data_IF_771080453714
#
_entry.id   IF_771080453714
#
_cell.length_a   1.000
_cell.length_b   1.000
_cell.length_c   1.000
_cell.angle_alpha   90.00
_cell.angle_beta   90.00
_cell.angle_gamma   90.00
#
_symmetry.space_group_name_H-M   'P 1'
#
loop_
_entity.id
_entity.type
_entity.pdbx_description
1 polymer ?
#
# COMPACT_ATOMS: atom_id res chain seq x y z
N UNK A 1 57.17 2.25 -8.23
CA UNK A 1 56.61 1.02 -7.53
C UNK A 1 55.36 1.57 -6.85
N UNK A 2 54.23 1.39 -7.65
CA UNK A 2 52.91 0.32 -7.43
C UNK A 2 52.27 1.11 -6.23
N UNK A 3 51.40 2.02 -6.53
CA UNK A 3 50.44 2.73 -5.59
C UNK A 3 48.84 1.71 -6.43
N UNK A 4 49.23 0.53 -7.38
CA UNK A 4 47.69 0.65 -7.77
C UNK A 4 46.88 -0.75 -7.33
N UNK A 5 47.29 -1.33 -5.93
CA UNK A 5 46.76 -2.30 -5.25
C UNK A 5 45.24 -2.24 -4.26
N UNK A 6 45.81 -0.70 -3.51
CA UNK A 6 44.53 -0.24 -3.03
C UNK A 6 42.93 -0.13 -3.77
N UNK A 7 42.93 0.37 -4.52
CA UNK A 7 41.52 0.89 -5.36
C UNK A 7 41.15 -0.34 -5.88
N UNK A 8 41.31 -1.38 -6.26
CA UNK A 8 41.43 -2.80 -6.91
C UNK A 8 40.79 -3.55 -5.80
N UNK A 9 40.99 -3.60 -4.72
CA UNK A 9 40.59 -4.64 -3.14
C UNK A 9 39.30 -3.65 -2.87
N UNK A 10 39.12 -2.64 -2.72
CA UNK A 10 38.25 -1.84 -2.08
C UNK A 10 36.32 -2.23 -3.26
N UNK A 11 36.74 -2.08 -4.59
CA UNK A 11 35.81 -2.04 -5.46
C UNK A 11 35.39 -4.39 -5.20
N UNK A 12 36.74 -4.86 -5.21
CA UNK A 12 36.13 -6.31 -4.92
C UNK A 12 35.45 -6.70 -3.64
N UNK A 13 35.80 -5.74 -2.72
CA UNK A 13 34.96 -5.96 -1.29
C UNK A 13 33.64 -5.35 -1.22
N UNK A 14 33.64 -4.00 -1.90
CA UNK A 14 32.28 -3.22 -2.50
C UNK A 14 31.33 -4.33 -3.01
N UNK A 15 31.54 -5.29 -4.03
CA UNK A 15 30.58 -6.08 -4.94
C UNK A 15 30.73 -8.14 -3.98
N UNK A 16 31.52 -8.06 -3.25
CA UNK A 16 31.32 -9.39 -2.26
C UNK A 16 29.97 -8.72 -1.02
N UNK A 17 30.18 -7.68 -0.66
CA UNK A 17 29.16 -7.21 -0.17
C UNK A 17 28.05 -6.96 -0.11
N UNK A 18 27.71 -6.23 -1.83
CA UNK A 18 26.70 -6.25 -2.21
C UNK A 18 25.99 -7.39 -2.77
N UNK A 19 26.78 -8.21 -2.79
CA UNK A 19 26.21 -9.99 -3.51
C UNK A 19 25.45 -10.29 -2.01
N UNK A 20 26.47 -10.72 -1.04
CA UNK A 20 26.21 -10.57 0.58
C UNK A 20 24.73 -10.47 0.71
N UNK A 21 24.78 -8.94 0.88
CA UNK A 21 23.36 -8.01 0.97
C UNK A 21 22.20 -8.74 0.43
N UNK A 22 22.67 -9.05 -0.72
CA UNK A 22 21.30 -9.33 -2.37
C UNK A 22 21.10 -10.90 -1.72
N UNK A 23 22.15 -11.78 -1.17
CA UNK A 23 22.09 -13.07 -1.03
C UNK A 23 21.26 -13.59 0.26
N UNK A 24 21.16 -12.44 1.56
CA UNK A 24 20.28 -12.38 2.85
C UNK A 24 18.86 -12.30 2.31
N UNK A 25 17.98 -13.17 1.69
CA UNK A 25 17.15 -13.17 0.88
C UNK A 25 15.97 -12.61 1.47
N UNK A 26 14.92 -11.95 0.46
CA UNK A 26 13.53 -11.47 1.08
C UNK A 26 12.98 -12.71 2.35
N UNK A 27 13.20 -12.72 3.69
CA UNK A 27 12.51 -13.48 4.37
C UNK A 27 11.21 -13.49 5.55
N UNK A 28 10.37 -13.89 5.16
CA UNK A 28 9.02 -13.59 6.46
C UNK A 28 9.56 -12.98 7.75
N UNK A 29 9.64 -12.28 8.54
CA UNK A 29 9.53 -12.33 9.58
C UNK A 29 8.82 -12.72 10.49
N UNK A 30 8.82 -13.24 11.22
CA UNK A 30 8.42 -13.83 12.52
C UNK A 30 7.22 -13.25 13.34
N UNK A 31 5.93 -13.11 13.01
CA UNK A 31 4.95 -12.54 13.41
C UNK A 31 4.48 -12.66 14.67
N UNK A 32 3.82 -12.51 15.68
CA UNK A 32 3.27 -12.58 17.04
C UNK A 32 1.77 -12.79 17.35
N UNK A 33 1.17 -13.96 17.70
CA UNK A 33 -0.51 -13.91 17.76
C UNK A 33 -1.49 -12.60 17.26
N UNK A 34 -0.18 -11.50 19.14
CA UNK A 34 -1.36 -10.16 19.38
C UNK A 34 -0.51 -9.27 18.20
N UNK A 35 0.41 -9.52 17.63
CA UNK A 35 0.66 -8.66 16.78
C UNK A 35 -0.01 -8.52 15.22
N UNK A 36 -0.36 -9.86 14.87
CA UNK A 36 -1.37 -10.00 13.46
C UNK A 36 -2.85 -9.82 14.35
N UNK A 37 -3.07 -10.15 15.59
CA UNK A 37 -4.44 -9.78 15.96
C UNK A 37 -4.85 -8.28 15.52
N UNK A 38 -3.83 -7.76 16.26
CA UNK A 38 -4.17 -5.89 16.29
C UNK A 38 -3.76 -5.36 14.68
N UNK A 39 -3.30 -6.17 13.57
CA UNK A 39 -2.93 -6.12 12.33
C UNK A 39 -4.80 -5.92 11.67
N UNK A 40 -5.06 -7.50 12.30
CA UNK A 40 -5.95 -7.76 11.48
C UNK A 40 -7.17 -6.69 11.82
N UNK A 41 -7.49 -6.43 12.95
CA UNK A 41 -8.59 -5.22 13.70
C UNK A 41 -8.28 -4.00 12.90
N UNK A 42 -6.93 -3.46 13.06
CA UNK A 42 -6.33 -2.26 12.22
C UNK A 42 -7.36 -1.94 10.74
N UNK A 43 -6.85 -3.35 10.19
CA UNK A 43 -6.91 -2.95 8.50
C UNK A 43 -8.72 -3.54 8.64
N UNK A 44 -9.36 -4.34 9.42
CA UNK A 44 -10.74 -4.45 9.55
C UNK A 44 -11.21 -2.77 9.35
N UNK A 45 -10.75 -2.04 10.26
CA UNK A 45 -11.40 -0.79 10.30
C UNK A 45 -11.43 -0.07 9.36
N UNK A 46 -10.44 -0.25 8.63
CA UNK A 46 -10.23 0.40 7.34
C UNK A 46 -11.21 -0.08 6.04
N UNK A 47 -11.46 -1.30 5.85
CA UNK A 47 -11.85 -2.16 5.00
C UNK A 47 -13.51 -1.74 5.56
N UNK A 48 -14.02 -1.96 6.63
CA UNK A 48 -15.47 -1.02 6.88
C UNK A 48 -15.79 -0.05 6.18
N UNK A 49 -14.40 0.93 6.47
CA UNK A 49 -14.70 2.30 6.58
C UNK A 49 -14.42 2.73 4.66
N UNK A 50 -13.83 1.83 3.73
CA UNK A 50 -13.35 1.70 2.75
C UNK A 50 -14.77 1.13 2.13
N UNK A 51 -15.66 0.26 2.47
CA UNK A 51 -16.75 -0.35 1.72
C UNK A 51 -18.15 0.63 2.52
N UNK A 52 -18.17 1.43 3.37
CA UNK A 52 -18.82 1.45 3.42
C UNK A 52 -19.25 3.06 3.32
N UNK A 53 -17.99 3.80 3.13
CA UNK A 53 -17.71 5.50 3.17
C UNK A 53 -17.85 6.23 1.33
N UNK A 54 -17.26 4.55 0.65
CA UNK A 54 -17.97 4.49 -0.71
C UNK A 54 -19.22 4.28 -1.14
N UNK A 55 -19.49 5.34 -1.73
CA UNK A 55 -21.01 5.14 -2.69
C UNK A 55 -20.95 4.72 -4.12
N UNK A 56 -20.75 3.56 -3.85
CA UNK A 56 -20.00 2.95 -5.07
C UNK A 56 -21.23 2.11 -5.17
N UNK A 57 -22.45 2.47 -5.23
CA UNK A 57 -23.65 2.06 -5.55
C UNK A 57 -24.91 3.21 -6.16
N UNK A 58 -23.85 4.07 -5.96
CA UNK A 58 -24.75 5.30 -6.78
C UNK A 58 -24.50 4.40 -8.52
N UNK A 59 -25.02 3.88 -8.72
CA UNK A 59 -24.42 3.38 -10.33
C UNK A 59 -25.79 4.75 -11.49
N UNK A 60 -24.93 5.91 -10.96
CA UNK A 60 -25.61 7.08 -12.45
C UNK A 60 -24.84 6.75 -13.83
N UNK A 61 -25.66 6.18 -14.66
CA UNK A 61 -25.03 6.02 -15.74
C UNK A 61 -24.15 6.50 -16.97
N UNK A 62 -22.85 5.40 -16.47
CA UNK A 62 -21.60 5.78 -16.80
C UNK A 62 -20.93 5.61 -18.19
N UNK A 63 -20.27 6.71 -18.45
CA UNK A 63 -20.03 7.70 -19.70
C UNK A 63 -18.98 6.97 -20.47
N UNK A 64 -18.40 6.13 -19.68
CA UNK A 64 -17.14 5.51 -19.71
C UNK A 64 -16.94 4.50 -18.81
N UNK A 65 -17.55 3.26 -18.85
CA UNK A 65 -17.19 1.93 -17.95
C UNK A 65 -15.64 1.83 -18.04
N UNK A 66 -15.23 1.24 -16.96
CA UNK A 66 -13.44 1.07 -16.74
C UNK A 66 -13.39 -0.35 -16.16
N UNK A 67 -12.11 -0.62 -16.38
CA UNK A 67 -11.89 -2.04 -15.90
C UNK A 67 -13.12 -3.29 -15.85
N UNK A 68 -13.30 -3.93 -15.27
CA UNK A 68 -14.11 -5.04 -15.27
C UNK A 68 -15.63 -5.00 -15.81
N UNK A 69 -16.14 -3.37 -15.78
CA UNK A 69 -17.38 -2.73 -16.10
C UNK A 69 -17.01 -2.86 -17.98
N UNK A 70 -16.34 -2.82 -18.27
CA UNK A 70 -15.82 -3.45 -19.18
C UNK A 70 -16.35 -4.86 -20.39
N UNK A 71 -16.38 -5.26 -19.75
CA UNK A 71 -16.37 -7.02 -19.93
C UNK A 71 -18.30 -7.43 -19.28
N UNK A 72 -18.44 -7.00 -18.24
CA UNK A 72 -19.86 -7.37 -17.40
C UNK A 72 -20.53 -6.35 -17.28
N UNK A 73 -21.63 -6.31 -17.33
CA UNK A 73 -22.67 -5.15 -17.18
C UNK A 73 -22.93 -5.28 -15.56
N UNK A 74 -22.97 -4.50 -14.57
CA UNK A 74 -22.78 -4.13 -13.16
C UNK A 74 -23.96 -3.03 -12.89
N UNK A 75 -24.90 -2.81 -13.65
CA UNK A 75 -25.80 -1.85 -13.28
C UNK A 75 -27.06 -2.37 -12.33
N UNK A 76 -26.67 -3.82 -11.57
CA UNK A 76 -27.81 -4.43 -10.84
C UNK A 76 -26.93 -4.03 -9.68
N UNK A 77 -25.84 -3.37 -9.51
CA UNK A 77 -25.03 -2.94 -8.27
C UNK A 77 -25.69 -1.48 -8.00
N UNK A 78 -26.74 -0.76 -8.64
CA UNK A 78 -27.26 0.23 -8.22
C UNK A 78 -28.61 -0.21 -7.52
N UNK A 79 -29.34 -1.09 -7.50
CA UNK A 79 -30.59 -1.93 -6.93
C UNK A 79 -30.19 -1.59 -5.42
N UNK A 80 -31.48 -1.06 -4.83
CA UNK A 80 -31.65 -0.58 -3.42
C UNK A 80 -31.13 -2.27 -2.24
N UNK A 81 -31.05 -3.62 -2.62
CA UNK A 81 -31.00 -4.54 -1.92
C UNK A 81 -29.54 -4.65 -1.69
N UNK A 82 -28.43 -3.96 -2.74
CA UNK A 82 -27.63 -4.58 -3.24
C UNK A 82 -26.79 -3.89 -1.88
N UNK A 83 -26.60 -2.63 -1.69
CA UNK A 83 -26.11 -1.88 -0.67
C UNK A 83 -26.33 -2.17 0.95
N UNK A 84 -27.21 -2.87 1.20
CA UNK A 84 -27.62 -3.24 2.70
C UNK A 84 -27.05 -4.78 2.63
N UNK A 85 -27.32 -5.59 1.55
CA UNK A 85 -26.41 -6.70 1.56
C UNK A 85 -25.28 -6.91 1.55
N UNK A 86 -24.03 -5.96 0.79
CA UNK A 86 -22.73 -5.70 0.54
C UNK A 86 -22.18 -5.36 2.62
N UNK A 87 -23.07 -4.13 3.00
CA UNK A 87 -22.54 -3.60 3.95
C UNK A 87 -22.57 -4.79 5.26
N UNK A 88 -23.71 -5.78 5.34
CA UNK A 88 -24.05 -7.33 6.19
C UNK A 88 -22.55 -8.00 6.03
N UNK A 89 -22.75 -8.34 4.40
CA UNK A 89 -21.43 -9.50 4.39
C UNK A 89 -19.85 -8.53 4.44
N UNK A 90 -19.77 -7.68 4.92
CA UNK A 90 -18.66 -6.83 5.07
C UNK A 90 -18.38 -7.17 6.31
N UNK A 91 -19.71 -7.00 7.65
CA UNK A 91 -19.09 -7.21 8.57
C UNK A 91 -18.93 -8.71 8.93
N UNK A 92 -19.70 -9.35 8.59
CA UNK A 92 -19.63 -11.22 8.52
C UNK A 92 -18.40 -11.80 8.14
N UNK A 93 -17.80 -11.06 7.02
CA UNK A 93 -16.62 -11.62 6.86
C UNK A 93 -15.28 -10.62 7.35
N UNK A 94 -15.70 -9.47 7.56
CA UNK A 94 -14.52 -8.93 8.90
C UNK A 94 -14.47 -9.51 10.32
N UNK A 95 -15.70 -9.78 10.74
CA UNK A 95 -15.73 -10.72 11.86
C UNK A 95 -14.99 -12.03 12.11
N UNK A 96 -15.43 -12.76 10.61
CA UNK A 96 -14.59 -13.93 10.27
C UNK A 96 -12.78 -13.75 10.46
N UNK A 97 -12.71 -12.58 9.53
CA UNK A 97 -10.75 -11.76 9.34
C UNK A 97 -10.44 -12.07 11.04
N UNK A 98 -11.16 -10.88 11.41
CA UNK A 98 -10.70 -10.27 13.09
C UNK A 98 -10.53 -11.81 14.40
N UNK A 99 -11.11 -12.91 14.06
CA UNK A 99 -11.31 -14.24 14.49
C UNK A 99 -10.07 -14.88 14.35
N UNK A 100 -10.00 -14.80 13.29
CA UNK A 100 -8.80 -15.69 12.17
C UNK A 100 -9.88 -17.45 11.95
N UNK A 101 -11.01 -17.31 11.56
CA UNK A 101 -11.92 -18.54 11.48
C UNK A 101 -12.32 -18.05 9.97
N UNK A 102 -12.36 -18.86 8.93
CA UNK A 102 -12.58 -18.33 7.87
C UNK A 102 -11.83 -17.76 6.89
N UNK A 103 -11.24 -17.49 6.67
CA UNK A 103 -10.31 -16.27 6.14
C UNK A 103 -10.39 -16.83 4.90
N UNK A 104 -10.47 -17.91 4.47
CA UNK A 104 -10.10 -18.59 3.27
C UNK A 104 -11.01 -18.24 2.09
N UNK A 105 -12.22 -17.82 2.93
CA UNK A 105 -13.76 -17.10 2.58
C UNK A 105 -14.21 -15.87 2.41
N UNK A 106 -13.61 -15.26 3.82
CA UNK A 106 -14.04 -14.00 3.76
C UNK A 106 -12.98 -12.81 3.16
N UNK A 107 -11.79 -13.67 3.11
CA UNK A 107 -10.80 -12.04 2.02
C UNK A 107 -11.14 -12.15 0.82
N UNK A 108 -11.60 -13.76 0.38
CA UNK A 108 -11.54 -13.48 -1.31
C UNK A 108 -13.16 -12.90 -1.47
N UNK A 109 -13.66 -12.55 -0.63
CA UNK A 109 -15.28 -12.11 -0.30
C UNK A 109 -15.02 -10.63 -0.66
N UNK A 110 -14.24 -10.30 0.00
CA UNK A 110 -13.90 -8.96 0.61
C UNK A 110 -12.90 -8.25 -0.43
N UNK A 111 -12.40 -9.18 -0.75
CA UNK A 111 -11.52 -8.47 -2.14
C UNK A 111 -12.40 -8.73 -3.45
N UNK A 112 -13.81 -9.69 -3.58
CA UNK A 112 -13.99 -9.17 -4.51
C UNK A 112 -15.23 -8.31 -4.24
N UNK A 113 -15.50 -8.07 -3.48
CA UNK A 113 -16.54 -6.27 -3.40
C UNK A 113 -15.91 -5.46 -3.64
N UNK A 114 -14.51 -5.55 -2.97
CA UNK A 114 -13.70 -4.14 -3.13
C UNK A 114 -13.32 -3.96 -4.27
N UNK A 115 -13.24 -5.16 -5.04
CA UNK A 115 -13.10 -5.10 -6.80
C UNK A 115 -14.22 -4.37 -7.42
N UNK A 116 -15.19 -4.76 -7.04
CA UNK A 116 -16.81 -4.52 -7.35
C UNK A 116 -16.94 -2.65 -7.44
N UNK A 117 -16.86 -2.57 -6.07
CA UNK A 117 -16.91 -1.26 -5.51
C UNK A 117 -15.95 0.02 -5.95
N UNK A 118 -14.99 -0.68 -6.44
CA UNK A 118 -13.67 0.14 -6.90
C UNK A 118 -13.46 0.29 -8.51
N UNK A 119 -14.33 -0.68 -9.17
CA UNK A 119 -14.63 -0.65 -10.53
C UNK A 119 -15.56 0.39 -11.12
N UNK A 120 -16.66 0.07 -10.31
CA UNK A 120 -17.97 1.35 -10.31
C UNK A 120 -17.33 2.83 -10.20
N UNK A 121 -17.14 2.98 -8.62
CA UNK A 121 -16.04 4.25 -8.75
C UNK A 121 -15.00 4.66 -9.25
N UNK A 122 -14.07 4.04 -9.73
CA UNK A 122 -13.38 4.69 -10.77
C UNK A 122 -13.94 4.54 -12.30
N UNK A 123 -15.62 4.17 -12.71
CA UNK A 123 -15.48 4.71 -13.90
C UNK A 123 -16.67 5.87 -14.02
N UNK A 124 -16.39 6.59 -12.79
CA UNK A 124 -17.30 7.53 -12.44
C UNK A 124 -16.41 9.00 -13.14
N UNK A 125 -15.34 8.55 -13.65
CA UNK A 125 -14.65 9.61 -14.39
C UNK A 125 -12.70 9.93 -13.63
N UNK A 126 -12.69 9.54 -11.97
CA UNK A 126 -11.97 9.77 -11.29
C UNK A 126 -11.21 8.57 -10.90
N UNK A 127 -10.47 7.86 -10.80
CA UNK A 127 -9.32 6.80 -10.18
C UNK A 127 -9.16 6.91 -8.78
N UNK A 128 -9.37 6.70 -8.07
CA UNK A 128 -9.28 6.87 -6.31
C UNK A 128 -7.76 6.17 -6.16
N UNK A 129 -6.52 6.47 -6.44
CA UNK A 129 -5.46 5.19 -6.21
C UNK A 129 -5.87 4.13 -4.50
N UNK A 130 -5.77 5.36 -3.67
CA UNK A 130 -5.88 4.82 -2.25
C UNK A 130 -6.83 4.03 -2.48
N UNK A 131 -7.48 4.00 -2.96
CA UNK A 131 -8.99 2.94 -2.83
C UNK A 131 -8.40 1.80 -3.40
N UNK A 132 -7.84 1.36 -4.38
CA UNK A 132 -7.36 0.37 -5.34
C UNK A 132 -6.51 -0.05 -4.27
N UNK A 133 -5.31 0.52 -3.62
CA UNK A 133 -4.40 -0.35 -2.18
C UNK A 133 -4.96 -0.73 -1.70
N UNK A 134 -6.44 -0.52 -1.29
CA UNK A 134 -6.65 -1.44 -0.34
C UNK A 134 -7.40 -2.99 -0.93
N UNK A 135 -7.84 -2.64 -2.10
CA UNK A 135 -8.27 -3.70 -3.01
C UNK A 135 -7.53 -4.85 -3.17
N UNK A 136 -6.00 -4.27 -3.35
CA UNK A 136 -4.67 -4.97 -4.19
C UNK A 136 -4.21 -5.50 -2.88
N UNK A 137 -4.44 -4.94 -1.36
CA UNK A 137 -3.73 -5.98 -0.14
C UNK A 137 -4.91 -6.70 0.56
N UNK A 138 -6.28 -6.52 -0.05
CA UNK A 138 -7.49 -7.98 0.14
C UNK A 138 -7.29 -8.87 -0.63
N UNK A 139 -6.85 -8.81 -2.09
CA UNK A 139 -6.45 -9.89 -3.30
C UNK A 139 -5.23 -10.60 -2.94
N UNK A 140 -4.01 -9.71 -2.47
CA UNK A 140 -3.12 -10.13 -2.02
C UNK A 140 -2.85 -11.28 -0.54
N UNK A 141 -4.28 -10.64 0.41
CA UNK A 141 -4.40 -11.86 1.65
C UNK A 141 -5.16 -12.88 1.30
N UNK A 142 -6.21 -12.25 0.69
CA UNK A 142 -7.47 -13.39 -0.14
C UNK A 142 -6.44 -14.99 -0.86
N UNK A 143 -5.42 -14.67 -1.85
CA UNK A 143 -4.39 -15.13 -2.10
C UNK A 143 -3.55 -16.06 -1.47
N UNK A 144 -3.17 -15.56 -0.40
CA UNK A 144 -2.33 -16.05 0.98
C UNK A 144 -3.51 -16.71 1.90
N UNK A 145 -4.53 -16.34 2.00
CA UNK A 145 -5.52 -17.77 2.36
C UNK A 145 -6.11 -18.95 1.99
N UNK A 146 -6.41 -18.43 0.86
CA UNK A 146 -6.34 -20.03 -0.23
C UNK A 146 -5.27 -21.13 -0.46
N UNK A 147 -4.10 -20.60 -0.50
CA UNK A 147 -3.11 -21.45 -0.85
C UNK A 147 -2.74 -22.68 -0.09
N UNK A 148 -3.11 -22.76 0.86
CA UNK A 148 -2.96 -24.28 1.85
C UNK A 148 -3.79 -24.97 1.20
N UNK A 149 -4.99 -24.42 0.66
CA UNK A 149 -6.30 -25.04 0.43
C UNK A 149 -6.00 -25.69 -1.19
N UNK A 150 -5.60 -24.68 -1.91
CA UNK A 150 -4.63 -24.87 -3.51
C UNK A 150 -3.54 -25.81 -3.68
N UNK A 151 -2.89 -25.75 -2.79
CA UNK A 151 -1.77 -26.84 -2.19
C UNK A 151 -2.26 -28.01 -2.05
N UNK A 152 -3.23 -28.39 -1.56
CA UNK A 152 -3.54 -29.47 -1.24
C UNK A 152 -4.34 -30.46 -1.82
N UNK A 153 -4.92 -29.45 -2.82
CA UNK A 153 -5.95 -29.79 -3.53
C UNK A 153 -4.92 -30.46 -5.12
N UNK A 154 -3.66 -29.90 -5.71
CA UNK A 154 -2.60 -29.46 -6.33
C UNK A 154 -1.61 -30.97 -6.23
N UNK A 155 -1.52 -30.94 -4.92
CA UNK A 155 0.23 -31.98 -4.76
C UNK A 155 -0.68 -32.68 -3.90
N UNK A 156 -1.68 -32.57 -3.45
CA UNK A 156 -2.19 -33.78 -2.42
C UNK A 156 -1.52 -33.92 -0.81
N UNK A 157 -0.88 -32.78 -0.64
CA UNK A 157 0.28 -32.34 0.56
C UNK A 157 -0.53 -31.66 1.37
N UNK A 158 -0.72 -31.70 3.12
CA UNK A 158 -0.75 -30.57 3.40
C UNK A 158 0.51 -29.65 3.68
N UNK A 159 0.17 -28.14 3.06
CA UNK A 159 1.27 -27.17 3.32
C UNK A 159 1.84 -27.03 4.51
N UNK A 160 3.09 -26.96 4.76
CA UNK A 160 3.41 -27.26 6.14
C UNK A 160 4.60 -25.87 6.12
N UNK A 161 4.08 -24.68 7.30
CA UNK A 161 5.00 -23.88 7.38
C UNK A 161 6.34 -24.22 8.39
N UNK A 162 7.10 -23.21 7.77
CA UNK A 162 8.38 -23.74 8.39
C UNK A 162 8.33 -23.15 10.31
N UNK A 163 8.88 -24.05 10.60
CA UNK A 163 8.58 -24.51 12.11
C UNK A 163 8.78 -22.87 12.91
N UNK A 164 9.18 -21.89 12.42
CA UNK A 164 8.97 -20.52 13.25
C UNK A 164 8.53 -19.42 12.63
N UNK A 165 7.35 -19.70 11.34
CA UNK A 165 6.75 -18.43 11.01
C UNK A 165 5.12 -19.16 11.09
N UNK A 166 4.76 -18.36 11.25
CA UNK A 166 3.22 -18.27 11.57
C UNK A 166 2.37 -17.85 9.91
N UNK A 167 1.06 -17.80 9.98
CA UNK A 167 0.51 -17.89 8.43
C UNK A 167 0.33 -16.01 8.81
N UNK A 168 0.30 -15.48 10.05
CA UNK A 168 0.38 -13.97 10.18
C UNK A 168 2.01 -13.41 9.38
N UNK A 169 3.00 -14.18 9.83
CA UNK A 169 4.36 -14.10 8.96
C UNK A 169 4.01 -13.62 7.19
N UNK A 170 3.07 -14.77 6.73
CA UNK A 170 3.30 -14.43 5.19
C UNK A 170 2.30 -13.73 4.95
N UNK A 171 0.95 -13.19 5.55
CA UNK A 171 0.15 -12.06 5.43
C UNK A 171 0.65 -10.88 5.23
N UNK A 172 1.45 -10.77 6.17
CA UNK A 172 2.44 -9.67 6.50
C UNK A 172 3.72 -9.55 5.42
N UNK A 173 4.07 -10.59 5.15
CA UNK A 173 5.17 -10.35 4.27
C UNK A 173 4.75 -10.02 2.86
N UNK A 174 3.54 -10.77 2.51
CA UNK A 174 3.05 -10.75 1.05
C UNK A 174 2.44 -9.26 0.91
N UNK A 175 1.71 -9.00 1.96
CA UNK A 175 1.30 -7.61 2.10
C UNK A 175 2.33 -6.39 1.73
N UNK A 176 3.09 -6.85 2.70
CA UNK A 176 4.56 -5.66 2.70
C UNK A 176 5.04 -5.57 1.03
N UNK A 177 5.50 -7.03 0.60
CA UNK A 177 5.53 -7.10 -0.89
C UNK A 177 4.86 -6.30 -2.33
N UNK A 178 3.32 -6.56 -1.64
CA UNK A 178 2.31 -6.33 -2.64
C UNK A 178 3.02 -4.03 -2.71
N UNK A 179 2.60 -3.63 -1.36
CA UNK A 179 2.61 -2.13 -1.11
C UNK A 179 3.52 -2.00 -1.87
N UNK A 180 4.81 -2.28 -1.13
CA UNK A 180 6.33 -1.85 -1.71
C UNK A 180 6.05 -1.99 -3.66
N UNK A 181 5.83 -3.20 -4.11
CA UNK A 181 5.71 -3.55 -5.51
C UNK A 181 4.81 -2.71 -6.26
N UNK A 182 3.89 -1.81 -5.58
CA UNK A 182 2.78 -0.72 -6.30
C UNK A 182 3.78 0.36 -6.54
N UNK A 183 4.05 0.83 -5.54
CA UNK A 183 5.13 2.08 -5.87
C UNK A 183 6.45 2.23 -6.11
N UNK A 184 7.07 0.40 -6.75
CA UNK A 184 8.27 0.57 -7.92
C UNK A 184 7.31 0.35 -9.21
N UNK A 185 6.17 0.15 -9.14
CA UNK A 185 5.58 0.28 -10.28
C UNK A 185 4.66 1.59 -10.71
N UNK A 186 5.18 2.33 -9.91
CA UNK A 186 4.72 3.64 -9.94
C UNK A 186 6.08 4.78 -10.12
N UNK A 187 7.01 3.87 -9.80
CA UNK A 187 7.97 4.77 -10.27
C UNK A 187 8.74 4.36 -11.54
N UNK A 188 8.73 3.35 -12.19
CA UNK A 188 8.90 2.38 -13.33
C UNK A 188 7.93 3.61 -14.41
N UNK A 189 5.86 3.38 -14.24
CA UNK A 189 5.55 4.46 -14.98
C UNK A 189 6.14 6.00 -14.99
N UNK A 190 6.22 6.06 -14.26
CA UNK A 190 7.09 7.53 -14.18
C UNK A 190 9.02 7.48 -15.03
N UNK A 191 9.11 7.06 -14.64
CA UNK A 191 10.67 6.57 -15.79
C UNK A 191 10.26 6.35 -17.48
N UNK A 192 9.50 5.09 -17.25
CA UNK A 192 8.85 5.08 -19.08
C UNK A 192 8.15 6.19 -19.32
N UNK A 193 6.70 6.66 -18.94
CA UNK A 193 6.45 8.14 -19.48
C UNK A 193 7.38 8.89 -19.94
N UNK A 194 8.24 9.33 -18.99
CA UNK A 194 9.07 10.61 -18.91
C UNK A 194 10.16 10.21 -19.84
N UNK A 195 10.25 8.86 -20.46
CA UNK A 195 11.57 8.37 -21.38
C UNK A 195 13.09 8.52 -20.42
N UNK A 196 12.85 8.19 -19.22
CA UNK A 196 14.03 8.30 -18.26
C UNK A 196 14.50 9.74 -17.87
N UNK A 197 13.48 10.80 -18.25
CA UNK A 197 13.83 12.01 -17.64
C UNK A 197 13.18 12.76 -16.43
N UNK A 198 12.57 11.44 -15.74
CA UNK A 198 11.38 12.22 -14.76
C UNK A 198 12.51 13.19 -13.60
N UNK A 199 13.48 12.95 -13.65
CA UNK A 199 14.29 13.66 -12.15
C UNK A 199 14.82 15.03 -13.12
N UNK A 200 15.22 14.91 -13.91
CA UNK A 200 15.36 15.88 -14.98
C UNK A 200 14.65 17.01 -15.18
N UNK A 201 13.03 16.38 -15.37
CA UNK A 201 11.83 17.30 -15.83
C UNK A 201 11.16 18.00 -14.40
N UNK A 202 11.28 17.04 -13.52
CA UNK A 202 10.59 17.38 -12.52
C UNK A 202 10.45 18.82 -11.85
N UNK A 203 11.17 19.73 -12.24
CA UNK A 203 10.44 21.28 -12.25
C UNK A 203 8.83 21.56 -13.17
N UNK A 204 8.60 20.80 -13.94
CA UNK A 204 7.36 20.51 -14.37
C UNK A 204 6.16 20.64 -13.67
N UNK A 205 6.95 20.00 -12.48
CA UNK A 205 5.66 19.47 -11.66
C UNK A 205 4.54 20.77 -10.69
N UNK A 206 5.70 21.83 -11.36
CA UNK A 206 4.89 23.29 -11.08
C UNK A 206 3.80 23.74 -11.95
N UNK A 207 3.49 22.74 -13.23
CA UNK A 207 2.64 22.89 -13.91
C UNK A 207 0.73 21.80 -13.22
N UNK A 208 1.65 20.45 -12.34
CA UNK A 208 0.68 19.76 -11.97
C UNK A 208 0.12 20.25 -10.40
N UNK A 209 0.93 21.08 -9.74
CA UNK A 209 0.76 22.27 -8.68
C UNK A 209 -0.88 22.98 -9.00
N UNK A 210 -0.30 24.13 -10.40
CA UNK A 210 -1.38 24.94 -10.64
C UNK A 210 -2.67 24.19 -11.19
N UNK A 211 -2.46 22.77 -11.68
CA UNK A 211 -3.65 22.31 -12.24
C UNK A 211 -4.55 21.18 -11.27
N UNK A 212 -4.01 21.26 -10.34
CA UNK A 212 -4.23 19.92 -9.28
C UNK A 212 -5.09 20.92 -8.26
N UNK A 213 -4.70 22.63 -8.16
CA UNK A 213 -5.06 23.43 -7.38
C UNK A 213 -6.51 24.21 -8.38
N UNK A 214 -6.35 24.23 -9.27
CA UNK A 214 -7.61 24.78 -10.29
C UNK A 214 -8.73 23.48 -10.39
N UNK A 215 -8.78 22.01 -10.54
CA UNK A 215 -9.30 20.87 -10.31
C UNK A 215 -10.20 20.49 -8.60
N UNK A 216 -9.27 21.18 -8.13
CA UNK A 216 -10.03 21.42 -6.83
C UNK A 216 -10.92 22.79 -6.41
N UNK A 217 -10.53 24.08 -6.70
CA UNK A 217 -11.69 24.46 -7.14
C UNK A 217 -12.90 24.83 -7.97
N UNK A 218 -12.62 23.84 -9.39
CA UNK A 218 -13.55 23.69 -9.95
C UNK A 218 -14.74 22.52 -9.69
N UNK A 219 -13.94 21.75 -8.41
CA UNK A 219 -14.67 20.73 -8.37
C UNK A 219 -15.91 21.23 -7.11
N UNK A 220 -15.99 21.86 -5.83
CA UNK A 220 -16.01 22.58 -5.18
C UNK A 220 -16.84 23.73 -5.11
N UNK A 221 -16.11 24.82 -5.96
CA UNK A 221 -17.03 26.04 -6.49
C UNK A 221 -16.62 27.12 -5.06
N UNK A 222 -16.64 26.57 -3.76
CA UNK A 222 -16.82 27.01 -2.46
C UNK A 222 -15.35 28.47 -2.52
N UNK A 223 -14.21 27.93 -2.66
CA UNK A 223 -13.39 28.22 -1.79
C UNK A 223 -11.79 29.26 -3.24
N UNK A 224 -12.46 30.72 -3.41
CA UNK A 224 -11.54 31.27 -4.45
C UNK A 224 -9.85 31.19 -3.78
N UNK A 225 -9.78 31.01 -2.32
CA UNK A 225 -8.17 30.84 -2.34
C UNK A 225 -7.35 29.68 -2.84
N UNK A 226 -8.36 28.71 -2.74
CA UNK A 226 -7.72 27.70 -3.79
C UNK A 226 -6.81 27.71 -5.29
N UNK A 227 -7.65 28.88 -5.55
CA UNK A 227 -7.08 29.58 -7.21
C UNK A 227 -6.10 30.42 -6.68
N UNK A 228 -5.69 31.26 -5.85
CA UNK A 228 -4.72 31.82 -5.16
C UNK A 228 -2.85 31.61 -5.25
N UNK A 229 -3.62 30.21 -4.67
CA UNK A 229 -2.57 29.76 -3.94
C UNK A 229 -0.78 29.43 -4.98
N UNK A 230 -0.68 30.22 -6.50
CA UNK A 230 -0.13 29.54 -7.32
C UNK A 230 1.90 29.43 -6.90
N UNK A 231 1.72 30.28 -5.16
CA UNK A 231 3.17 30.44 -4.93
C UNK A 231 4.09 28.81 -4.89
N UNK A 232 3.87 27.87 -4.36
CA UNK A 232 4.41 26.85 -4.35
C UNK A 232 4.83 26.74 -6.30
N UNK A 233 3.84 26.76 -6.59
CA UNK A 233 4.18 26.45 -8.34
C UNK A 233 5.42 27.47 -8.72
N UNK A 234 5.19 28.38 -8.42
CA UNK A 234 6.15 29.71 -8.78
C UNK A 234 7.46 29.58 -8.44
N UNK A 235 7.22 28.90 -6.85
CA UNK A 235 8.69 28.56 -5.88
C UNK A 235 8.98 27.44 -6.84
N UNK A 236 8.59 26.59 -7.21
CA UNK A 236 9.04 24.96 -7.57
C UNK A 236 9.97 25.35 -8.55
N UNK A 237 8.75 26.15 -10.15
CA UNK A 237 9.78 26.54 -11.46
C UNK A 237 10.98 27.25 -10.94
N UNK A 238 10.75 28.07 -10.03
CA UNK A 238 12.50 29.26 -9.78
C UNK A 238 13.58 28.66 -9.33
N UNK A 239 13.26 27.24 -8.49
CA UNK A 239 14.30 26.61 -7.94
C UNK A 239 14.27 25.16 -8.57
N UNK A 240 14.64 25.09 -10.26
CA UNK A 240 14.75 24.04 -10.23
C UNK A 240 15.54 22.93 -10.37
N UNK A 241 16.90 22.91 -8.89
CA UNK A 241 17.50 22.24 -8.43
C UNK A 241 16.99 21.58 -7.18
N UNK A 242 16.48 22.53 -6.50
CA UNK A 242 15.28 22.06 -5.41
C UNK A 242 14.46 21.27 -5.65
N UNK A 243 13.69 21.19 -7.01
CA UNK A 243 12.86 20.62 -7.11
C UNK A 243 13.42 19.16 -7.32
N UNK A 244 14.23 19.02 -8.44
CA UNK A 244 15.18 17.52 -9.03
C UNK A 244 15.33 17.31 -7.56
N UNK A 245 15.78 17.43 -6.40
CA UNK A 245 16.35 17.07 -5.22
C UNK A 245 15.56 15.88 -4.48
N UNK A 246 13.82 17.20 -4.61
CA UNK A 246 12.61 16.68 -3.73
C UNK A 246 11.92 15.61 -4.31
N UNK A 247 11.59 15.98 -6.20
CA UNK A 247 10.57 14.82 -6.73
C UNK A 247 11.28 14.01 -6.86
N UNK A 248 12.90 13.86 -7.71
CA UNK A 248 13.82 12.68 -7.78
C UNK A 248 13.64 12.22 -6.47
N UNK A 249 14.41 12.72 -5.28
CA UNK A 249 14.16 11.38 -3.97
C UNK A 249 13.22 10.80 -3.81
N UNK A 250 12.23 11.34 -4.29
CA UNK A 250 10.49 10.54 -4.19
C UNK A 250 10.58 9.22 -5.31
N UNK A 251 11.09 9.92 -6.92
CA UNK A 251 11.13 8.85 -7.51
C UNK A 251 11.59 7.33 -6.82
N UNK A 252 13.33 7.54 -6.26
CA UNK A 252 14.41 6.91 -5.80
C UNK A 252 13.68 6.23 -4.90
N UNK A 253 12.64 7.42 -3.41
CA UNK A 253 12.38 6.55 -2.61
C UNK A 253 10.93 5.14 -3.25
N UNK A 254 10.31 5.43 -4.06
CA UNK A 254 9.68 5.21 -4.85
C UNK A 254 9.67 3.00 -5.55
N UNK A 255 11.39 3.83 -6.18
CA UNK A 255 11.98 3.17 -7.13
C UNK A 255 12.83 1.46 -5.94
N UNK A 256 12.76 2.38 -5.01
CA UNK A 256 14.09 1.26 -4.20
C UNK A 256 13.04 0.88 -2.66
N UNK A 257 11.45 0.95 -2.80
CA UNK A 257 10.51 0.59 -1.73
C UNK A 257 10.49 -1.14 -1.31
N UNK A 258 11.18 -1.93 -2.55
CA UNK A 258 11.41 -3.18 -2.00
C UNK A 258 12.70 -3.72 -0.82
N UNK A 259 13.04 -2.56 -0.52
CA UNK A 259 14.06 -2.80 0.90
C UNK A 259 13.07 -2.86 1.91
N UNK A 260 12.31 -2.37 2.00
CA UNK A 260 11.04 -2.03 2.97
C UNK A 260 10.94 -4.07 3.08
N UNK A 261 11.48 -4.57 2.94
CA UNK A 261 11.35 -6.55 2.72
C UNK A 261 12.28 -7.13 3.75
N UNK A 262 13.56 -6.26 3.67
CA UNK A 262 14.46 -6.28 4.54
C UNK A 262 14.33 -7.02 5.71
N UNK A 263 14.03 -6.28 6.37
CA UNK A 263 13.10 -6.50 8.04
C UNK A 263 12.52 -4.97 8.48
N UNK A 264 12.21 -5.65 9.73
CA UNK A 264 11.23 -4.00 10.60
C UNK A 264 12.27 -3.04 10.46
N UNK A 265 13.02 -2.35 10.86
CA UNK A 265 13.38 -1.26 10.72
C UNK A 265 13.57 -0.84 9.47
N UNK A 266 14.38 -1.38 7.81
CA UNK A 266 13.86 -0.88 6.85
C UNK A 266 12.50 -0.61 5.95
N UNK A 267 11.28 -1.31 6.65
CA UNK A 267 10.02 -1.31 6.74
C UNK A 267 9.21 -0.09 7.35
N UNK A 268 9.82 -0.13 8.42
CA UNK A 268 9.32 1.49 9.26
C UNK A 268 10.50 2.26 8.47
N UNK A 269 11.22 2.50 8.46
CA UNK A 269 11.97 3.79 7.80
C UNK A 269 11.21 3.77 6.11
N UNK A 270 11.44 3.49 5.34
CA UNK A 270 10.48 3.58 4.10
C UNK A 270 9.06 3.87 4.50
N UNK A 271 8.28 2.84 5.19
CA UNK A 271 6.88 3.30 5.44
C UNK A 271 6.88 4.86 6.08
N UNK A 272 7.60 5.33 6.89
CA UNK A 272 7.56 6.42 7.10
C UNK A 272 8.02 7.65 6.34
N UNK A 273 8.72 7.48 5.56
CA UNK A 273 9.35 8.33 3.95
C UNK A 273 8.03 8.44 3.40
N UNK A 274 7.51 7.51 3.32
CA UNK A 274 6.09 6.77 2.17
C UNK A 274 5.41 8.04 2.47
N UNK A 275 5.02 8.25 3.92
CA UNK A 275 3.89 8.67 4.60
C UNK A 275 4.61 10.34 4.33
N UNK A 276 5.49 10.65 4.40
CA UNK A 276 5.76 11.87 4.32
C UNK A 276 6.06 12.71 2.75
N UNK A 277 6.11 11.95 1.97
CA UNK A 277 6.00 11.67 0.88
C UNK A 277 4.29 12.42 0.32
N UNK A 278 3.77 11.34 1.05
CA UNK A 278 2.00 11.38 0.90
C UNK A 278 1.61 12.79 1.34
N UNK A 279 2.40 13.19 2.39
CA UNK A 279 2.11 14.41 3.17
C UNK A 279 2.49 15.86 2.17
N UNK A 280 3.43 15.84 2.17
CA UNK A 280 4.13 16.57 1.05
C UNK A 280 2.98 17.05 0.00
N UNK A 281 2.73 15.82 -0.78
CA UNK A 281 1.68 15.81 -2.05
C UNK A 281 0.71 16.38 -1.61
N UNK A 282 -0.16 15.91 -0.59
CA UNK A 282 -1.42 16.49 -0.10
C UNK A 282 -1.26 17.92 0.26
N UNK A 283 0.15 18.92 1.07
CA UNK A 283 -0.14 20.27 1.34
C UNK A 283 0.50 20.87 -0.28
N UNK A 284 1.04 20.19 -0.89
CA UNK A 284 1.19 21.01 -2.37
C UNK A 284 0.37 21.03 -3.25
N UNK A 285 -0.80 19.78 -3.67
CA UNK A 285 -1.50 19.32 -4.26
C UNK A 285 -3.13 19.22 -4.00
N UNK A 286 -2.95 19.50 -2.71
CA UNK A 286 -4.62 18.92 -2.20
C UNK A 286 -4.82 17.12 -2.39
N UNK A 287 -4.16 16.59 -3.12
CA UNK A 287 -4.51 15.53 -3.35
C UNK A 287 -4.46 14.41 -2.30
N UNK A 288 -5.31 13.89 -1.55
CA UNK A 288 -5.61 12.75 -0.15
C UNK A 288 -5.10 11.77 -1.04
N UNK A 289 -4.44 10.93 0.10
CA UNK A 289 -3.86 9.52 0.53
C UNK A 289 -4.07 8.90 1.75
N UNK A 290 -5.03 9.18 2.87
CA UNK A 290 -5.16 9.19 3.90
C UNK A 290 -5.67 7.26 4.08
N UNK A 291 -6.48 6.90 2.55
CA UNK A 291 -6.09 4.79 3.15
C UNK A 291 -4.81 4.03 2.81
N UNK A 292 -4.10 5.24 1.90
CA UNK A 292 -2.54 4.75 1.06
C UNK A 292 -1.88 5.06 2.77
N UNK A 293 -1.87 6.17 3.06
CA UNK A 293 -1.12 5.85 4.72
C UNK A 293 -1.35 5.34 5.75
N UNK A 294 -2.68 4.76 5.73
CA UNK A 294 -2.98 4.03 6.87
C UNK A 294 -2.29 2.84 6.79
N UNK A 295 -2.74 1.94 5.44
CA UNK A 295 -1.84 1.02 4.91
C UNK A 295 -0.50 0.65 5.11
N UNK A 296 0.21 2.09 4.93
CA UNK A 296 1.84 2.11 5.56
C UNK A 296 1.89 1.81 6.73
N UNK A 297 1.18 2.62 7.73
CA UNK A 297 1.08 2.73 9.01
C UNK A 297 1.01 1.59 9.53
N UNK A 298 -0.09 0.56 9.74
CA UNK A 298 -0.43 -0.59 9.89
C UNK A 298 1.12 -1.98 9.20
N UNK A 299 1.13 -1.44 7.87
CA UNK A 299 1.89 -2.70 7.45
C UNK A 299 3.91 -2.56 7.43
N UNK A 300 3.24 -1.65 6.71
CA UNK A 300 4.93 -1.08 6.43
C UNK A 300 5.58 -0.37 8.25
N UNK A 301 5.42 0.70 8.43
CA UNK A 301 5.55 0.95 9.95
C UNK A 301 5.07 0.11 10.80
N UNK A 302 4.44 -0.80 10.83
CA UNK A 302 4.31 -1.82 11.61
C UNK A 302 3.72 -1.20 12.80
N UNK A 303 2.71 -0.52 13.39
CA UNK A 303 1.93 -0.05 14.53
C UNK A 303 1.93 -0.74 15.25
N UNK A 304 1.00 -1.96 15.33
CA UNK A 304 0.98 -3.11 16.15
C UNK A 304 1.93 -4.05 16.25
N UNK A 305 3.42 -3.92 16.30
CA UNK A 305 4.24 -4.61 16.81
C UNK A 305 4.77 -3.25 17.43
N UNK A 306 4.45 -2.16 17.54
CA UNK A 306 5.07 -1.68 18.42
C UNK A 306 4.23 -1.33 19.46
N UNK A 307 3.41 -1.08 19.39
CA UNK A 307 1.92 -1.15 20.37
C UNK A 307 1.85 -2.45 21.24
N UNK A 308 2.27 -3.60 20.81
CA UNK A 308 2.41 -5.31 21.26
C UNK A 308 3.95 -4.64 22.55
N UNK A 309 4.67 -4.05 21.87
CA UNK A 309 6.11 -4.31 22.21
C UNK A 309 6.34 -3.44 23.72
N UNK A 310 5.51 -2.27 23.45
CA UNK A 310 5.18 -0.97 24.22
C UNK A 310 4.94 -2.12 25.29
N UNK A 311 3.42 -2.38 25.56
CA UNK A 311 2.32 -3.11 26.41
C UNK A 311 3.18 -4.26 27.21
N UNK A 312 4.28 -4.23 26.68
CA UNK A 312 5.18 -5.31 26.87
C UNK A 312 6.35 -5.18 27.75
N UNK A 313 6.92 -4.13 27.58
CA UNK A 313 7.35 -3.37 28.57
C UNK A 313 6.91 -2.55 29.54
N UNK A 314 5.42 -2.37 29.66
CA UNK A 314 5.06 -1.97 30.71
C UNK A 314 4.27 -2.43 31.63
N UNK A 315 3.91 -4.19 31.46
CA UNK A 315 3.11 -4.95 32.10
C UNK A 315 4.13 -5.97 32.75
N UNK A 316 5.46 -5.66 32.68
CA UNK A 316 6.41 -6.32 33.45
C UNK A 316 6.85 -8.27 33.00
N UNK A 317 8.09 -8.64 33.27
CA UNK A 317 8.32 -10.14 32.44
C UNK A 317 6.88 -10.92 31.98
N UNK A 318 7.13 -11.89 31.35
CA UNK A 318 6.04 -12.77 31.48
C UNK A 318 6.70 -13.99 32.52
N UNK A 319 5.92 -14.62 33.43
CA UNK A 319 6.48 -15.58 33.82
C UNK A 319 6.25 -16.80 32.23
N UNK A 320 7.78 -17.45 32.27
CA UNK A 320 7.55 -18.38 31.67
C UNK A 320 7.00 -19.25 31.95
N UNK A 321 5.84 -19.43 30.88
CA UNK A 321 4.89 -20.68 30.62
C UNK A 321 5.29 -21.14 29.63
N UNK A 322 6.11 -22.93 29.43
CA UNK A 322 5.81 -23.27 28.20
C UNK A 322 4.96 -23.78 27.54
N UNK A 323 4.58 -23.32 26.37
CA UNK A 323 3.34 -23.63 25.73
C UNK A 323 3.82 -24.81 25.43
N UNK A 324 3.29 -26.24 25.80
CA UNK A 324 3.09 -27.63 25.17
C UNK A 324 2.18 -27.44 24.17
#
# INVERSE_FOLDING_TARGET
MSKSGSVVTCFRKGKTWLFEWLKVGFVPEVVTGWEWFLMRVFFSGLVIRHLFDADPFRYDSQPSPNGIAHLVDLSWMGEDWVHPTFKVLTIVCVVLFVIGRGCFVALPLLALMSTLAGTIENSQGAIKHSHNLITLVLITQGIVAVWPWVHRLRYREVWRLPEKLTMGSYYLYYTQAMVAGSYVIAALSKFLNSKGLWVWNSPYIALDLVKSQRQAYYRYLDDPSLVESAWAAVWVANHPWFSRMIFGGSFFLEAFALIALKNRPWAFWIGVSLIALHRGIFYLMHLHFGYSELILLIFLCNIPYWMWRLGRRIGGPEPHTPLT
#
